data_IF_457126141580
#
_entry.id   IF_457126141580
#
_cell.length_a   1.000
_cell.length_b   1.000
_cell.length_c   1.000
_cell.angle_alpha   90.00
_cell.angle_beta   90.00
_cell.angle_gamma   90.00
#
_symmetry.space_group_name_H-M   'P 1'
#
loop_
_entity.id
_entity.type
_entity.pdbx_description
1 polymer ?
#
# COMPACT_ATOMS: atom_id res chain seq x y z
N UNK A 1 -9.38 -33.60 4.66
CA UNK A 1 -9.82 -31.94 5.14
C UNK A 1 -11.25 -31.86 5.24
N UNK A 2 -12.10 -31.96 6.07
CA UNK A 2 -13.17 -31.42 5.97
C UNK A 2 -12.99 -29.93 6.31
N UNK A 3 -13.55 -29.02 6.32
CA UNK A 3 -13.92 -27.61 6.50
C UNK A 3 -14.86 -27.37 6.68
N UNK A 4 -15.42 -27.45 8.10
CA UNK A 4 -16.36 -26.88 8.64
C UNK A 4 -16.61 -25.33 9.00
N UNK A 5 -16.69 -24.51 8.22
CA UNK A 5 -16.83 -22.78 8.52
C UNK A 5 -17.99 -22.81 8.82
N UNK A 6 -18.53 -21.97 9.46
CA UNK A 6 -19.83 -21.64 9.98
C UNK A 6 -20.19 -20.36 8.83
N UNK A 7 -21.81 -20.17 8.32
CA UNK A 7 -21.98 -18.96 7.24
C UNK A 7 -21.81 -18.09 7.82
N UNK A 8 -21.59 -17.82 9.08
CA UNK A 8 -21.06 -16.01 10.03
C UNK A 8 -19.49 -16.13 9.79
N UNK A 9 -19.09 -16.81 9.62
CA UNK A 9 -17.60 -17.48 9.76
C UNK A 9 -16.85 -16.58 8.20
N UNK A 10 -17.64 -17.58 7.69
CA UNK A 10 -17.35 -17.24 6.40
C UNK A 10 -17.57 -15.88 5.54
N UNK A 11 -19.12 -15.80 5.92
CA UNK A 11 -19.03 -14.26 5.70
C UNK A 11 -17.83 -12.37 6.07
N UNK A 12 -17.84 -13.19 7.38
CA UNK A 12 -16.52 -12.48 8.09
C UNK A 12 -15.04 -12.43 7.39
N UNK A 13 -14.45 -13.39 6.89
CA UNK A 13 -13.59 -13.92 6.06
C UNK A 13 -13.81 -13.34 5.11
N UNK A 14 -14.91 -13.29 4.18
CA UNK A 14 -15.12 -12.59 2.61
C UNK A 14 -14.88 -11.12 2.68
N UNK A 15 -15.85 -10.48 3.99
CA UNK A 15 -16.14 -9.04 4.37
C UNK A 15 -14.66 -8.52 4.38
N UNK A 16 -13.91 -9.12 5.15
CA UNK A 16 -12.00 -8.49 5.76
C UNK A 16 -11.26 -8.73 3.86
N UNK A 17 -11.63 -9.62 3.58
CA UNK A 17 -10.83 -9.74 2.22
C UNK A 17 -11.18 -8.85 1.61
N UNK A 18 -12.08 -7.96 1.40
CA UNK A 18 -13.01 -7.06 0.72
C UNK A 18 -12.97 -6.09 0.79
N UNK A 19 -12.58 -5.86 2.69
CA UNK A 19 -12.35 -4.21 2.84
C UNK A 19 -10.55 -4.56 2.30
N UNK A 20 -9.66 -5.39 2.71
CA UNK A 20 -8.44 -5.30 2.80
C UNK A 20 -8.13 -4.77 0.87
N UNK A 21 -8.21 -5.47 0.04
CA UNK A 21 -8.37 -5.11 -0.95
C UNK A 21 -8.69 -3.34 -1.75
N UNK A 22 -10.40 -2.89 -0.87
CA UNK A 22 -10.61 -1.99 -1.18
C UNK A 22 -9.93 -0.48 -0.62
N UNK A 23 -9.17 -1.20 0.29
CA UNK A 23 -8.45 0.24 1.19
C UNK A 23 -6.84 -0.06 0.56
N UNK A 24 -6.47 -1.04 -0.05
CA UNK A 24 -5.25 -1.11 -0.74
C UNK A 24 -5.29 -0.29 -1.96
N UNK A 25 -6.65 -0.36 -2.73
CA UNK A 25 -7.26 0.53 -3.70
C UNK A 25 -7.24 1.91 -3.60
N UNK A 26 -7.64 2.44 -2.73
CA UNK A 26 -7.85 3.65 -2.05
C UNK A 26 -6.68 4.26 -1.59
N UNK A 27 -5.58 3.74 -1.22
CA UNK A 27 -4.62 3.93 -0.71
C UNK A 27 -3.35 4.05 -1.96
N UNK A 28 -3.71 3.29 -2.85
CA UNK A 28 -2.43 3.50 -4.26
C UNK A 28 -3.34 4.50 -5.00
N UNK A 29 -4.57 4.75 -5.05
CA UNK A 29 -5.13 6.23 -5.68
C UNK A 29 -4.96 7.37 -5.26
N UNK A 30 -5.20 7.20 -4.19
CA UNK A 30 -4.67 8.63 -3.02
C UNK A 30 -3.26 8.53 -3.20
N UNK A 31 -2.30 7.75 -3.19
CA UNK A 31 -0.92 8.32 -3.82
C UNK A 31 -0.57 8.71 -5.29
N UNK A 32 -1.29 8.19 -6.23
CA UNK A 32 -1.83 8.98 -7.31
C UNK A 32 -1.78 10.07 -7.30
N UNK A 33 -2.97 10.83 -6.22
CA UNK A 33 -3.64 12.00 -6.41
C UNK A 33 -2.78 13.09 -5.82
N UNK A 34 -1.32 12.29 -5.19
CA UNK A 34 -0.55 13.57 -4.73
C UNK A 34 0.13 14.12 -5.59
N UNK A 35 0.35 15.60 -6.38
CA UNK A 35 0.91 16.24 -6.79
C UNK A 35 2.06 15.84 -7.06
N UNK A 36 3.14 16.20 -8.51
CA UNK A 36 4.38 15.61 -8.01
C UNK A 36 5.13 17.11 -8.19
N UNK A 37 5.55 17.31 -6.81
CA UNK A 37 6.92 18.63 -6.66
C UNK A 37 8.03 18.46 -7.51
N UNK A 38 8.67 19.85 -8.02
CA UNK A 38 9.51 19.81 -8.76
C UNK A 38 11.17 19.40 -7.72
N UNK A 39 11.96 19.32 -8.59
CA UNK A 39 13.08 19.33 -7.78
C UNK A 39 13.86 20.50 -7.26
N UNK A 40 13.21 21.27 -7.15
CA UNK A 40 13.90 22.71 -6.43
C UNK A 40 12.71 22.83 -5.56
N UNK A 41 11.72 22.65 -5.03
CA UNK A 41 10.55 22.67 -4.51
C UNK A 41 10.66 21.38 -3.48
N UNK A 42 11.56 20.35 -3.71
CA UNK A 42 11.77 19.03 -2.95
C UNK A 42 13.40 19.59 -2.10
N UNK A 43 14.05 20.15 -2.23
CA UNK A 43 15.57 20.97 -2.10
C UNK A 43 14.61 21.81 -0.82
N UNK A 44 13.76 22.57 -1.08
CA UNK A 44 13.49 23.44 -0.25
C UNK A 44 12.51 22.55 0.96
N UNK A 45 11.53 21.67 0.48
CA UNK A 45 11.30 20.57 1.78
C UNK A 45 12.27 19.90 2.28
N UNK A 46 13.29 19.85 1.95
CA UNK A 46 14.50 19.01 2.62
C UNK A 46 15.12 20.04 3.53
N UNK A 47 15.17 21.41 2.89
CA UNK A 47 16.06 22.26 4.30
C UNK A 47 15.60 22.78 4.55
N UNK A 48 13.30 22.02 5.01
CA UNK A 48 13.10 23.19 6.05
C UNK A 48 12.95 21.61 6.88
N UNK A 49 12.97 20.49 6.66
CA UNK A 49 12.18 19.10 7.05
C UNK A 49 13.18 18.43 7.39
N UNK A 50 14.31 18.53 7.20
CA UNK A 50 15.48 17.14 6.88
C UNK A 50 15.19 16.29 5.88
N UNK A 51 16.26 15.95 4.92
CA UNK A 51 16.31 14.94 3.70
C UNK A 51 15.91 13.66 4.81
N UNK A 52 15.06 12.46 4.09
CA UNK A 52 14.21 11.47 4.66
C UNK A 52 15.72 10.44 4.23
N UNK A 53 15.42 9.24 5.51
CA UNK A 53 16.86 8.76 5.40
C UNK A 53 16.96 7.82 4.26
N UNK A 54 17.96 7.31 3.69
CA UNK A 54 18.31 6.53 2.01
C UNK A 54 17.57 5.53 2.16
N UNK A 55 16.76 5.28 1.15
CA UNK A 55 16.09 4.19 0.76
C UNK A 55 17.05 2.95 0.83
N UNK A 56 16.58 2.19 1.62
CA UNK A 56 17.02 0.48 1.47
C UNK A 56 16.44 0.06 0.29
N UNK A 57 17.29 -0.83 -0.03
CA UNK A 57 17.04 -1.39 -1.46
C UNK A 57 15.91 -2.07 -1.52
N UNK A 58 15.22 -2.11 -2.35
CA UNK A 58 13.83 -3.20 -2.08
C UNK A 58 14.11 -4.35 -2.45
N UNK A 59 13.91 -5.03 -1.17
CA UNK A 59 14.27 -6.36 -1.03
C UNK A 59 13.05 -7.00 -1.55
N UNK A 60 11.79 -6.65 -2.26
CA UNK A 60 10.72 -7.29 -2.14
C UNK A 60 11.05 -7.33 -3.99
N UNK A 61 11.11 -8.46 -4.50
CA UNK A 61 10.70 -8.82 -5.87
C UNK A 61 9.49 -9.40 -6.28
N UNK A 62 7.65 -9.24 -6.35
CA UNK A 62 6.97 -10.15 -6.47
C UNK A 62 7.45 -11.18 -7.66
N UNK A 63 8.15 -12.19 -7.46
CA UNK A 63 8.29 -13.17 -9.31
C UNK A 63 6.41 -13.12 -9.48
N UNK A 64 6.00 -12.51 -10.52
CA UNK A 64 5.09 -13.21 -11.02
C UNK A 64 4.88 -14.49 -11.97
N UNK A 65 4.71 -15.47 -10.97
CA UNK A 65 4.77 -17.28 -11.58
C UNK A 65 3.83 -16.80 -13.09
N UNK A 66 4.10 -16.71 -13.92
CA UNK A 66 3.97 -17.03 -15.09
C UNK A 66 3.09 -18.13 -15.65
#
# INVERSE_FOLDING_TARGET
>A
MQITTNKEELKKIIKEAIKEVVEEERMESFLKSIPLVSKQEMEEINKLHGEPAKKKEPTYTEEMEA
#
